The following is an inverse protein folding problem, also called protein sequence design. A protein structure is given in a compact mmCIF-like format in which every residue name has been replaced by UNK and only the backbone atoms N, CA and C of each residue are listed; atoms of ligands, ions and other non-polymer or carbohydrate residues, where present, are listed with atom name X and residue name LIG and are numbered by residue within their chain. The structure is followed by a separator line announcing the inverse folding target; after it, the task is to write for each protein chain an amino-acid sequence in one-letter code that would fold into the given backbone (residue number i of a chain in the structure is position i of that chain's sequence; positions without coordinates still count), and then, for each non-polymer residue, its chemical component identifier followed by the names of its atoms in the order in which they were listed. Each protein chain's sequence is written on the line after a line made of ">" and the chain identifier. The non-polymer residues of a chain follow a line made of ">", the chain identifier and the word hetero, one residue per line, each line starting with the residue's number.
data_IF_972680435845
#
_entry.id   IF_972680435845
#
_cell.length_a   1.000
_cell.length_b   1.000
_cell.length_c   1.000
_cell.angle_alpha   90.00
_cell.angle_beta   90.00
_cell.angle_gamma   90.00
#
_symmetry.space_group_name_H-M   'P 1'
#
loop_
_entity.id
_entity.type
_entity.pdbx_description
1 polymer ?
#
# COMPACT_ATOMS: atom_id res chain seq x y z
N UNK A 1 -19.25 -13.51 -5.49
CA UNK A 1 -18.16 -13.46 -3.93
C UNK A 1 -18.99 -12.22 -3.32
N UNK A 2 -19.64 -12.55 -2.40
CA UNK A 2 -20.38 -11.78 -1.45
C UNK A 2 -19.01 -10.36 -1.30
N UNK A 3 -19.52 -9.01 -1.34
CA UNK A 3 -19.07 -8.14 -1.35
C UNK A 3 -18.32 -8.26 0.12
N UNK A 4 -17.06 -7.77 1.20
CA UNK A 4 -16.65 -7.86 1.79
C UNK A 4 -16.74 -6.24 2.42
N UNK A 5 -17.94 -6.72 3.63
CA UNK A 5 -18.29 -5.82 4.37
C UNK A 5 -16.95 -5.16 5.16
N UNK A 6 -16.85 -4.10 4.95
CA UNK A 6 -15.77 -3.27 5.71
C UNK A 6 -15.96 -2.34 6.95
N UNK A 7 -15.84 -2.69 8.41
CA UNK A 7 -15.77 -1.97 9.23
C UNK A 7 -15.42 -0.44 8.83
N UNK A 8 -16.61 0.27 9.31
CA UNK A 8 -15.68 1.68 9.19
C UNK A 8 -15.15 2.44 10.41
N UNK A 9 -13.90 3.31 10.03
CA UNK A 9 -13.37 3.82 11.19
C UNK A 9 -13.48 4.58 11.78
N UNK A 10 -14.25 4.35 13.70
CA UNK A 10 -15.15 4.97 14.01
C UNK A 10 -14.30 6.47 14.72
N UNK A 11 -13.44 6.91 14.37
CA UNK A 11 -12.30 7.94 14.80
C UNK A 11 -12.20 9.11 13.88
N UNK A 12 -13.04 9.03 12.82
CA UNK A 12 -13.02 10.05 11.62
C UNK A 12 -13.33 11.43 12.42
N UNK A 13 -11.80 12.41 12.02
CA UNK A 13 -11.20 14.05 12.97
C UNK A 13 -11.31 14.18 11.18
N UNK A 14 -11.84 15.46 11.24
CA UNK A 14 -11.25 16.42 10.22
C UNK A 14 -10.24 17.33 10.37
N UNK A 15 -9.59 17.13 11.41
CA UNK A 15 -8.24 17.50 11.52
C UNK A 15 -6.97 16.74 10.66
N UNK A 16 -7.87 15.90 10.30
CA UNK A 16 -6.56 14.54 8.81
C UNK A 16 -7.61 14.68 7.68
N UNK A 17 -8.34 16.29 7.58
CA UNK A 17 -8.92 16.42 6.54
C UNK A 17 -7.69 17.32 4.96
N UNK A 18 -7.02 16.43 4.85
CA UNK A 18 -5.58 17.41 3.54
C UNK A 18 -6.10 18.13 2.33
N UNK A 19 -7.14 18.45 2.53
CA UNK A 19 -7.69 19.45 1.34
C UNK A 19 -6.30 19.64 0.34
N UNK A 20 -6.19 20.23 -1.00
CA UNK A 20 -5.66 20.87 -1.48
C UNK A 20 -3.92 20.56 -1.35
N UNK A 21 -3.40 22.00 -1.24
CA UNK A 21 -2.22 21.85 -1.08
C UNK A 21 -1.74 21.46 0.42
N UNK A 22 -2.87 21.21 1.42
CA UNK A 22 -2.70 20.84 3.25
C UNK A 22 -1.71 19.26 2.86
N UNK A 23 -1.76 18.88 1.86
CA UNK A 23 -1.36 17.78 1.85
C UNK A 23 0.59 17.54 1.00
N UNK A 24 0.46 18.21 0.62
CA UNK A 24 1.81 18.27 0.15
C UNK A 24 2.35 18.74 1.40
N UNK A 25 2.19 19.89 1.71
CA UNK A 25 2.86 20.51 2.87
C UNK A 25 3.08 19.73 4.11
N UNK A 26 1.79 18.72 4.26
CA UNK A 26 2.21 17.82 5.27
C UNK A 26 2.87 16.33 5.10
N UNK A 27 3.06 16.14 4.26
CA UNK A 27 3.53 15.01 3.45
C UNK A 27 4.74 14.57 3.87
N UNK A 28 5.80 15.11 4.43
CA UNK A 28 7.61 14.93 4.85
C UNK A 28 6.74 14.45 6.49
N UNK A 29 6.40 14.99 7.05
CA UNK A 29 5.63 14.35 8.40
C UNK A 29 4.66 12.96 8.51
N UNK A 30 3.73 13.07 7.52
CA UNK A 30 3.23 11.89 7.16
C UNK A 30 3.37 10.59 6.73
N UNK A 31 4.40 10.95 6.06
CA UNK A 31 5.42 10.08 5.36
C UNK A 31 7.27 9.68 5.36
N UNK A 32 7.24 9.93 7.14
CA UNK A 32 8.30 10.21 7.91
C UNK A 32 9.00 8.77 8.01
N UNK A 33 7.91 8.16 7.97
CA UNK A 33 8.19 6.41 8.77
C UNK A 33 8.14 5.26 7.50
N UNK A 34 7.75 5.55 6.26
CA UNK A 34 7.81 5.22 4.88
C UNK A 34 8.79 5.56 3.58
N UNK A 35 8.69 6.57 3.95
CA UNK A 35 9.66 7.76 2.99
C UNK A 35 9.08 7.93 1.34
N UNK A 36 7.46 7.67 1.47
CA UNK A 36 6.66 7.75 0.19
C UNK A 36 6.80 8.92 -0.35
N UNK A 37 7.30 9.16 -1.23
CA UNK A 37 7.10 10.08 -2.82
C UNK A 37 5.76 10.79 -2.66
N UNK A 38 6.26 12.23 -2.82
CA UNK A 38 4.80 12.60 -3.35
C UNK A 38 4.24 12.64 -4.30
N UNK A 39 3.48 12.45 -4.76
CA UNK A 39 2.59 11.46 -6.09
C UNK A 39 2.35 12.91 -6.70
N UNK A 40 3.14 13.84 -7.30
CA UNK A 40 2.91 14.79 -7.84
C UNK A 40 3.17 14.02 -10.18
N UNK A 41 2.37 15.30 -10.23
CA UNK A 41 2.84 14.59 -12.26
C UNK A 41 4.19 14.25 -12.19
N UNK A 42 5.14 15.23 -12.07
CA UNK A 42 6.41 15.05 -12.12
C UNK A 42 7.00 13.51 -11.65
N UNK A 43 6.90 13.21 -10.44
CA UNK A 43 6.94 11.96 -10.21
C UNK A 43 6.06 10.69 -10.92
N UNK A 44 5.22 10.77 -11.16
CA UNK A 44 4.44 9.55 -11.50
C UNK A 44 4.65 9.41 -12.95
N UNK A 45 5.30 10.71 -13.95
CA UNK A 45 5.64 10.71 -15.34
C UNK A 45 6.96 9.66 -14.96
N UNK A 46 7.78 10.24 -14.06
CA UNK A 46 9.13 9.26 -14.06
C UNK A 46 9.22 7.74 -13.61
N UNK A 47 8.19 7.44 -13.07
CA UNK A 47 7.73 6.17 -12.56
C UNK A 47 7.18 5.09 -13.81
N UNK A 48 6.23 6.21 -15.20
CA UNK A 48 5.77 5.70 -16.26
C UNK A 48 6.68 5.02 -17.10
N UNK A 49 8.16 6.28 -16.72
CA UNK A 49 8.82 6.27 -17.99
C UNK A 49 10.24 5.22 -17.84
N UNK A 50 10.10 5.45 -16.71
CA UNK A 50 11.54 4.08 -16.07
C UNK A 50 10.85 2.97 -15.78
N UNK A 51 9.86 2.49 -15.82
CA UNK A 51 8.55 1.13 -15.59
C UNK A 51 7.79 1.07 -16.91
N UNK A 52 8.11 -0.23 -17.79
CA UNK A 52 7.37 -0.07 -19.13
C UNK A 52 5.91 -1.62 -18.67
N UNK A 53 6.07 -1.44 -17.10
CA UNK A 53 4.70 -1.91 -16.86
C UNK A 53 3.61 -1.11 -16.99
N UNK A 54 4.10 0.86 -16.64
CA UNK A 54 3.35 1.31 -16.10
C UNK A 54 3.00 2.32 -17.55
N UNK A 55 3.38 1.98 -18.33
CA UNK A 55 3.11 2.96 -20.17
C UNK A 55 1.68 2.94 -19.95
N UNK A 56 0.61 2.43 -19.34
CA UNK A 56 -0.87 2.54 -19.72
C UNK A 56 -1.62 2.84 -18.62
N UNK A 57 -1.02 3.10 -17.85
CA UNK A 57 -1.61 3.76 -16.18
C UNK A 57 -2.43 4.88 -16.66
N UNK A 58 -2.56 5.80 -17.48
CA UNK A 58 -3.42 6.61 -17.88
C UNK A 58 -1.99 7.76 -17.86
N UNK A 59 -2.76 9.30 -18.34
CA UNK A 59 -1.99 10.78 -17.97
C UNK A 59 -1.18 11.01 -16.30
N UNK A 60 -0.07 11.25 -16.65
CA UNK A 60 0.68 11.83 -15.22
C UNK A 60 -0.24 12.28 -14.18
N UNK A 61 -0.68 13.83 -15.10
CA UNK A 61 -1.32 14.73 -13.83
C UNK A 61 -2.44 14.04 -13.02
N UNK A 62 -3.51 13.61 -14.21
CA UNK A 62 -4.49 12.64 -13.72
C UNK A 62 -4.50 11.79 -12.88
N UNK A 63 -3.31 10.80 -13.16
CA UNK A 63 -3.15 9.74 -12.22
C UNK A 63 -2.82 10.26 -10.80
N UNK A 64 -1.54 11.42 -10.93
CA UNK A 64 -0.93 12.13 -9.49
C UNK A 64 -2.39 12.23 -8.63
N UNK A 65 -3.20 13.08 -9.33
CA UNK A 65 -4.45 13.88 -8.75
C UNK A 65 -5.29 12.67 -8.03
N UNK A 66 -5.54 11.88 -8.40
CA UNK A 66 -6.46 10.33 -8.17
C UNK A 66 -5.42 9.81 -6.74
N UNK A 67 -4.09 9.72 -6.89
CA UNK A 67 -3.24 9.05 -5.81
C UNK A 67 -3.27 10.02 -4.60
N UNK A 68 -2.95 11.51 -5.28
CA UNK A 68 -3.31 12.13 -3.51
C UNK A 68 -4.74 12.32 -3.14
N UNK A 69 -6.16 11.88 -3.93
CA UNK A 69 -6.94 11.49 -3.39
C UNK A 69 -6.76 10.56 -2.33
N UNK A 70 -6.51 9.01 -2.95
CA UNK A 70 -6.78 8.26 -1.84
C UNK A 70 -5.59 8.09 -1.19
N UNK A 71 -4.53 9.22 -1.07
CA UNK A 71 -3.77 9.43 0.12
C UNK A 71 -5.08 10.21 1.07
N UNK A 72 -5.31 11.01 0.89
CA UNK A 72 -6.33 11.81 1.38
C UNK A 72 -7.48 11.21 2.47
N UNK A 73 -8.04 9.77 1.79
CA UNK A 73 -9.15 8.82 2.06
C UNK A 73 -8.38 8.37 2.88
N UNK A 74 -7.07 7.63 3.18
CA UNK A 74 -6.55 7.04 3.76
C UNK A 74 -6.63 7.35 5.29
N UNK A 75 -5.82 8.82 5.10
CA UNK A 75 -5.21 10.14 6.30
C UNK A 75 -6.89 10.37 6.77
N UNK A 76 -8.16 9.77 6.43
CA UNK A 76 -9.37 10.76 6.86
C UNK A 76 -10.07 9.27 7.80
N UNK A 77 -9.31 8.06 7.31
CA UNK A 77 -9.57 6.73 7.91
C UNK A 77 -10.79 6.19 6.84
N UNK A 78 -11.05 6.37 5.91
CA UNK A 78 -11.55 6.12 4.67
C UNK A 78 -11.34 4.60 4.03
N UNK A 79 -10.60 3.89 4.64
CA UNK A 79 -9.61 2.70 4.18
C UNK A 79 -9.99 2.25 2.99
N UNK A 80 -11.13 1.78 2.71
CA UNK A 80 -12.14 0.54 1.96
C UNK A 80 -11.98 1.54 0.74
N UNK A 81 -12.10 2.78 1.02
CA UNK A 81 -12.32 4.13 -0.35
C UNK A 81 -10.76 4.24 -0.82
N UNK A 82 -10.26 4.07 0.15
CA UNK A 82 -8.63 4.52 -0.59
C UNK A 82 -8.57 3.38 -1.03
N UNK A 83 -8.20 2.24 -0.53
CA UNK A 83 -8.23 0.35 -1.34
C UNK A 83 -8.94 0.64 -2.34
N UNK A 84 -9.78 1.15 -2.77
CA UNK A 84 -10.68 0.65 -4.14
C UNK A 84 -10.06 1.81 -4.90
N UNK A 85 -9.85 3.02 -4.58
CA UNK A 85 -9.58 3.93 -5.60
C UNK A 85 -7.94 3.65 -6.03
N UNK A 86 -7.54 3.72 -5.08
CA UNK A 86 -5.83 2.87 -5.43
C UNK A 86 -5.74 1.70 -5.96
N UNK A 87 -6.84 0.78 -6.27
CA UNK A 87 -6.44 -0.55 -7.14
C UNK A 87 -7.56 -0.60 -8.18
N UNK A 88 -8.39 0.94 -8.43
CA UNK A 88 -8.25 1.47 -9.97
C UNK A 88 -7.05 2.07 -10.73
N UNK A 89 -6.32 2.39 -10.07
CA UNK A 89 -5.16 3.04 -10.47
C UNK A 89 -3.60 1.78 -10.84
N UNK A 90 -4.07 0.47 -10.26
CA UNK A 90 -3.54 -0.63 -11.09
C UNK A 90 -2.04 -0.05 -9.73
N UNK A 91 -1.07 -1.33 -10.24
CA UNK A 91 0.12 -1.65 -9.19
C UNK A 91 0.88 0.22 -9.23
N UNK A 92 0.94 1.12 -9.63
CA UNK A 92 1.56 2.41 -9.79
C UNK A 92 0.96 2.88 -8.01
N UNK A 93 0.04 2.72 -7.71
CA UNK A 93 -0.87 3.22 -6.43
C UNK A 93 -1.06 1.92 -5.07
N UNK A 94 -0.14 0.76 -5.46
CA UNK A 94 -0.11 -0.27 -4.48
C UNK A 94 0.23 -0.32 -3.16
N UNK A 95 1.14 0.89 -3.19
CA UNK A 95 1.69 1.23 -1.55
C UNK A 95 0.48 2.01 -1.17
N UNK A 96 -0.48 2.74 -1.28
CA UNK A 96 -1.57 3.08 -0.86
C UNK A 96 -2.64 1.99 -0.91
N UNK A 97 -3.35 1.43 -1.78
CA UNK A 97 -4.09 0.20 -1.45
C UNK A 97 -3.41 -1.18 -0.49
N UNK A 98 -2.13 -1.10 0.05
CA UNK A 98 -1.18 -2.45 1.12
C UNK A 98 -1.30 -1.42 2.04
N UNK A 99 -1.20 0.15 2.53
CA UNK A 99 -1.26 0.67 3.38
C UNK A 99 -2.70 0.55 4.27
N UNK A 100 -3.30 1.43 3.40
CA UNK A 100 -4.81 1.34 3.94
C UNK A 100 -5.56 0.04 4.07
N UNK A 101 -5.20 -1.09 3.34
CA UNK A 101 -5.93 -2.52 3.65
C UNK A 101 -5.21 -3.14 4.38
N UNK A 102 -4.33 -2.84 4.48
CA UNK A 102 -2.99 -3.36 6.11
C UNK A 102 -3.29 -2.84 7.05
N UNK A 103 -3.45 -1.58 7.73
CA UNK A 103 -3.74 -0.96 8.59
C UNK A 103 -5.57 -1.38 9.17
N UNK A 104 -6.55 -1.34 7.93
CA UNK A 104 -7.86 -1.93 8.60
C UNK A 104 -7.90 -3.63 8.93
N UNK A 105 -6.84 -4.67 8.26
CA UNK A 105 -6.80 -5.61 9.11
C UNK A 105 -6.40 -5.71 9.92
N UNK A 106 -5.32 -5.09 10.29
CA UNK A 106 -4.59 -5.21 11.47
C UNK A 106 -5.71 -4.47 12.62
N UNK A 107 -6.39 -3.14 12.54
CA UNK A 107 -7.08 -2.67 13.39
C UNK A 107 -8.30 -2.54 13.94
N UNK A 108 -9.38 -3.39 12.69
CA UNK A 108 -10.55 -2.84 12.30
C UNK A 108 -11.30 -4.40 11.68
N UNK A 109 -10.57 -5.23 10.85
CA UNK A 109 -11.27 -6.28 10.61
C UNK A 109 -11.77 -7.47 11.23
N UNK A 110 -12.13 -8.42 11.17
CA UNK A 110 -12.45 -9.17 12.27
C UNK A 110 -11.72 -10.55 11.90
N UNK A 111 -11.31 -10.94 12.84
CA UNK A 111 -9.96 -12.24 12.69
C UNK A 111 -10.23 -12.82 11.41
N UNK A 112 -11.06 -13.51 11.66
CA UNK A 112 -11.72 -14.28 10.81
C UNK A 112 -11.26 -14.43 8.88
N UNK A 113 -11.46 -12.99 8.96
CA UNK A 113 -11.81 -12.07 7.47
C UNK A 113 -10.26 -11.81 7.30
N UNK A 114 -9.31 -11.71 8.20
CA UNK A 114 -7.87 -10.89 8.08
C UNK A 114 -6.77 -11.90 7.35
N UNK A 115 -7.40 -13.38 7.27
CA UNK A 115 -6.28 -14.08 6.55
C UNK A 115 -6.64 -13.60 4.90
N UNK A 116 -8.03 -13.39 4.50
CA UNK A 116 -8.21 -13.04 3.18
C UNK A 116 -7.73 -11.22 2.77
N UNK A 117 -7.25 -10.73 3.59
CA UNK A 117 -7.07 -8.88 3.34
C UNK A 117 -5.56 -9.21 3.49
N UNK A 118 -4.77 -10.06 3.93
CA UNK A 118 -3.00 -9.93 3.72
C UNK A 118 -2.67 -10.73 2.46
N UNK A 119 -3.40 -12.02 2.35
CA UNK A 119 -3.24 -12.62 1.33
C UNK A 119 -3.75 -11.62 0.18
N UNK A 120 -4.33 -10.36 -0.16
CA UNK A 120 -4.86 -9.33 -1.19
C UNK A 120 -3.54 -8.39 -1.12
N UNK A 121 -2.72 -8.15 -0.12
CA UNK A 121 -1.82 -7.52 -0.01
C UNK A 121 -0.71 -7.56 -0.77
N UNK A 122 -0.63 -9.00 -0.27
CA UNK A 122 0.91 -9.71 -0.76
C UNK A 122 0.83 -9.99 -1.95
N UNK A 123 -0.18 -10.42 -3.01
CA UNK A 123 -0.63 -10.77 -4.14
C UNK A 123 -0.48 -8.86 -5.24
N UNK A 124 -1.11 -8.27 -4.56
CA UNK A 124 -0.37 -6.82 -5.14
C UNK A 124 0.61 -6.42 -4.30
N UNK A 125 1.34 -6.87 -3.57
CA UNK A 125 2.57 -6.14 -3.26
C UNK A 125 3.73 -7.29 -4.31
N UNK A 126 3.44 -8.05 -4.63
CA UNK A 126 3.94 -9.38 -5.72
C UNK A 126 3.90 -8.41 -7.39
N UNK A 127 2.98 -8.04 -7.64
CA UNK A 127 2.52 -7.79 -8.67
C UNK A 127 3.25 -5.92 -8.97
N UNK A 128 3.45 -5.46 -7.76
CA UNK A 128 3.93 -4.41 -7.54
C UNK A 128 5.33 -4.45 -7.82
N UNK A 129 6.05 -5.39 -7.02
CA UNK A 129 7.64 -5.83 -7.10
C UNK A 129 7.61 -5.96 -8.30
N UNK A 130 6.88 -6.97 -9.24
CA UNK A 130 7.29 -7.30 -10.68
C UNK A 130 7.01 -6.08 -11.69
N UNK A 131 6.61 -5.44 -11.53
CA UNK A 131 6.08 -4.13 -12.10
C UNK A 131 7.14 -2.94 -12.09
N UNK A 132 7.78 -2.78 -10.60
CA UNK A 132 8.60 -1.60 -9.77
C UNK A 132 9.86 -2.33 -9.05
N UNK A 133 10.99 -3.38 -9.94
CA UNK A 133 11.63 -3.50 -8.66
C UNK A 133 12.50 -3.25 -8.08
N UNK A 134 12.33 -2.09 -8.26
CA UNK A 134 13.35 -1.30 -7.40
C UNK A 134 12.66 -0.20 -6.58
N UNK A 135 11.53 -0.33 -6.67
CA UNK A 135 10.53 0.30 -5.43
C UNK A 135 10.62 0.04 -3.59
N UNK A 136 11.28 0.67 -2.89
CA UNK A 136 11.11 -0.07 -1.83
C UNK A 136 9.68 -0.64 -1.14
N UNK A 137 9.12 0.59 -1.32
CA UNK A 137 7.88 0.70 -0.58
C UNK A 137 6.93 -0.84 -1.11
N UNK A 138 7.15 -0.99 -2.31
CA UNK A 138 6.42 -2.25 -2.37
C UNK A 138 7.41 -3.81 -2.17
N UNK A 139 8.53 -3.68 -2.12
CA UNK A 139 9.43 -4.76 -1.09
C UNK A 139 8.82 -4.83 0.21
N UNK A 140 8.56 -3.52 0.80
CA UNK A 140 8.46 -3.33 2.53
C UNK A 140 6.72 -3.87 2.33
N UNK A 141 6.07 -3.51 1.98
CA UNK A 141 4.44 -3.93 1.96
C UNK A 141 4.34 -5.74 1.68
N UNK A 142 5.23 -6.11 0.76
CA UNK A 142 5.28 -7.37 0.80
C UNK A 142 5.68 -7.87 1.53
N UNK A 143 6.67 -7.72 2.29
CA UNK A 143 6.94 -8.40 3.99
C UNK A 143 6.37 -7.78 5.23
N UNK A 144 5.99 -6.86 4.93
CA UNK A 144 4.53 -6.23 5.69
C UNK A 144 3.37 -7.44 6.01
N UNK A 145 2.84 -7.76 4.83
CA UNK A 145 1.83 -8.37 4.61
C UNK A 145 1.85 -10.33 5.11
N UNK A 146 3.04 -10.55 4.39
CA UNK A 146 3.32 -11.77 4.57
C UNK A 146 3.55 -12.17 6.29
N UNK A 147 4.02 -11.72 6.82
CA UNK A 147 4.01 -10.98 7.97
C UNK A 147 3.06 -10.47 9.24
N UNK A 148 2.06 -9.98 8.80
CA UNK A 148 1.05 -10.17 9.21
C UNK A 148 -0.09 -11.26 9.14
N UNK A 149 0.18 -11.77 7.41
CA UNK A 149 -0.10 -12.69 7.02
C UNK A 149 -0.03 -14.62 8.15
N UNK A 150 1.32 -14.61 8.66
CA UNK A 150 1.99 -15.47 9.37
C UNK A 150 1.28 -15.78 10.55
N UNK A 151 1.51 -14.35 11.25
CA UNK A 151 0.83 -14.39 12.59
C UNK A 151 -1.06 -14.77 12.86
N UNK A 152 -1.40 -14.50 11.30
CA UNK A 152 -3.15 -15.45 11.24
C UNK A 152 -2.77 -17.02 11.08
N UNK A 153 -1.65 -17.56 10.95
CA UNK A 153 -2.16 -18.96 10.70
C UNK A 153 -1.26 -19.70 11.49
N UNK A 154 -1.01 -21.10 11.40
CA UNK A 154 -0.03 -22.11 11.46
C UNK A 154 1.20 -21.88 11.58
N UNK A 155 2.18 -22.20 12.81
CA UNK A 155 3.69 -22.58 12.37
C UNK A 155 4.10 -23.05 11.41
N UNK A 156 2.92 -24.53 11.65
CA UNK A 156 3.29 -25.45 10.47
C UNK A 156 2.87 -24.99 8.91
N UNK A 157 2.22 -24.62 9.06
CA UNK A 157 1.70 -23.99 7.69
C UNK A 157 2.09 -22.56 7.39
N UNK A 158 2.84 -21.48 7.84
CA UNK A 158 4.31 -20.96 8.05
C UNK A 158 5.36 -21.57 7.27
N UNK A 159 5.61 -22.45 8.06
CA UNK A 159 6.99 -22.81 7.57
C UNK A 159 6.80 -23.42 6.47
N UNK A 160 5.62 -24.70 6.06
CA UNK A 160 5.42 -25.18 5.00
C UNK A 160 5.11 -24.08 3.48
N UNK A 161 4.81 -23.26 3.88
CA UNK A 161 4.88 -21.96 2.59
C UNK A 161 6.22 -21.22 2.38
N UNK A 162 7.25 -21.48 3.49
CA UNK A 162 8.88 -20.54 3.49
C UNK A 162 8.37 -19.34 3.88
N UNK A 163 7.86 -18.98 4.39
CA UNK A 163 7.50 -17.32 4.65
C UNK A 163 8.58 -16.46 5.22
N UNK A 164 9.10 -17.18 6.31
CA UNK A 164 10.32 -16.51 7.23
C UNK A 164 11.35 -15.89 5.92
N UNK A 165 11.79 -17.17 4.64
CA UNK A 165 12.99 -16.63 4.08
C UNK A 165 12.44 -15.50 2.97
N UNK A 166 11.24 -15.55 2.44
CA UNK A 166 10.52 -14.15 1.68
C UNK A 166 10.29 -13.24 2.56
N UNK A 167 10.07 -13.22 3.52
CA UNK A 167 9.62 -11.89 4.39
C UNK A 167 11.55 -11.28 4.45
N UNK A 168 12.15 -11.87 5.65
CA UNK A 168 13.78 -11.60 4.92
C UNK A 168 14.09 -11.17 4.09
N UNK A 169 13.97 -11.65 2.79
CA UNK A 169 14.55 -11.68 1.25
C UNK A 169 13.76 -10.20 1.12
N UNK A 170 12.53 -9.36 1.15
CA UNK A 170 11.45 -8.66 1.36
C UNK A 170 12.50 -7.44 1.90
N UNK A 171 12.89 -7.88 3.20
CA UNK A 171 13.68 -6.48 3.74
C UNK A 171 14.44 -6.34 3.69
N UNK A 172 15.43 -7.06 3.25
CA UNK A 172 16.89 -7.10 2.60
C UNK A 172 16.69 -6.36 1.55
N UNK A 173 15.94 -6.48 0.84
CA UNK A 173 15.65 -5.59 -0.31
C UNK A 173 15.01 -4.23 -0.31
N UNK A 174 14.16 -4.48 0.59
CA UNK A 174 13.97 -2.74 0.70
C UNK A 174 14.92 -1.95 1.72
N UNK A 175 15.89 -2.81 2.25
CA UNK A 175 16.71 -2.15 2.80
C UNK A 175 18.21 -1.56 1.78
N UNK A 176 18.30 -2.30 0.95
CA UNK A 176 19.28 -2.18 -0.16
C UNK A 176 18.94 -0.68 -1.12
N UNK A 177 17.39 -1.20 -0.92
CA UNK A 177 16.84 -0.06 -1.93
C UNK A 177 17.09 1.74 -1.74
N UNK A 178 16.52 1.69 -0.33
CA UNK A 178 16.63 2.90 0.95
C UNK A 178 16.80 2.68 2.04
N UNK A 179 18.48 2.43 2.32
CA UNK A 179 18.86 2.33 3.45
C UNK A 179 18.64 3.65 4.33
N UNK A 180 19.05 2.94 5.82
CA UNK A 180 18.48 4.09 7.12
C UNK A 180 19.69 5.63 6.94
#
# INVERSE_FOLDING_TARGET
>A
MAAKKWVKFPHGDAAFDYAGAKLSKAWARLHAGDQEPFPDKKHVAALQKKHPALKDCGDADAVAAAMQEAWRDFHRGEFQKATEAADALGVIAATIANKAEGIYATYLAKEADRVGHFEHCAKRAEAAIKAMPDDANAHYFHAFALGRYSQCISITKALAQGLGGKIKESLERTLKLSPA
#
